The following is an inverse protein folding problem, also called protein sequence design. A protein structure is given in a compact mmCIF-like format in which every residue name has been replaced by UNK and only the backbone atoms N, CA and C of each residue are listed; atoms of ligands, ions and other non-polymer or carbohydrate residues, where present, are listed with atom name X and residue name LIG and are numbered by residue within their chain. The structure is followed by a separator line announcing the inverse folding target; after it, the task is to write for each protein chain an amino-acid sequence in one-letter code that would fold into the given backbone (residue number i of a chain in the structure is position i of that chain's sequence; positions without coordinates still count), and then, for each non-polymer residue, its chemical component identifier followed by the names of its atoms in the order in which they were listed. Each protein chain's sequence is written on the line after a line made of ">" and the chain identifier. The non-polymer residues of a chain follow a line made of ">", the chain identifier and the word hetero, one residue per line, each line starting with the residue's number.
data_IF_288506519322
#
_entry.id   IF_288506519322
#
_cell.length_a   1.000
_cell.length_b   1.000
_cell.length_c   1.000
_cell.angle_alpha   90.00
_cell.angle_beta   90.00
_cell.angle_gamma   90.00
#
_symmetry.space_group_name_H-M   'P 1'
#
loop_
_entity.id
_entity.type
_entity.pdbx_description
1 polymer ?
#
# COMPACT_ATOMS: atom_id res chain seq x y z
N UNK A 1 30.59 14.39 -2.54
CA UNK A 1 29.70 15.43 -2.42
C UNK A 1 29.03 15.79 -1.33
N UNK A 2 28.47 17.38 -1.18
CA UNK A 2 28.49 18.02 -0.05
C UNK A 2 26.58 17.68 0.83
N UNK A 3 26.99 17.35 1.76
CA UNK A 3 25.53 17.77 2.33
C UNK A 3 24.61 18.83 2.28
N UNK A 4 23.72 18.90 1.74
CA UNK A 4 22.14 19.68 1.86
C UNK A 4 21.21 19.56 2.94
N UNK A 5 20.15 20.65 3.07
CA UNK A 5 19.04 20.53 3.83
C UNK A 5 18.15 19.96 2.76
N UNK A 6 17.46 18.88 2.76
CA UNK A 6 16.54 17.96 2.02
C UNK A 6 14.97 18.48 2.81
N UNK A 7 14.31 18.73 2.03
CA UNK A 7 12.78 18.89 1.95
C UNK A 7 12.21 18.21 1.24
N UNK A 8 11.53 17.07 1.62
CA UNK A 8 10.53 15.86 1.14
C UNK A 8 9.39 15.73 1.95
N UNK A 9 8.51 16.06 0.56
CA UNK A 9 6.78 15.93 0.93
C UNK A 9 6.25 14.84 0.69
N UNK A 10 5.80 14.25 2.13
CA UNK A 10 5.42 13.00 2.16
C UNK A 10 3.66 13.31 1.54
N UNK A 11 3.32 12.69 0.67
CA UNK A 11 1.60 12.90 -0.45
C UNK A 11 1.25 11.86 0.98
N UNK A 12 -0.25 12.63 1.62
CA UNK A 12 -0.90 11.20 2.42
C UNK A 12 -2.04 10.99 1.89
N UNK A 13 -3.01 9.73 1.58
CA UNK A 13 -4.11 9.82 1.03
C UNK A 13 -5.27 10.28 2.05
N UNK A 14 -6.08 11.08 1.53
CA UNK A 14 -7.44 11.52 2.62
C UNK A 14 -7.80 10.55 3.11
N UNK A 15 -7.77 8.97 2.99
CA UNK A 15 -8.37 8.06 3.77
C UNK A 15 -7.29 7.58 5.04
N UNK A 16 -6.40 8.46 5.03
CA UNK A 16 -5.61 8.36 6.27
C UNK A 16 -5.03 8.90 7.62
N UNK A 17 -4.98 8.77 7.99
CA UNK A 17 -4.74 9.59 9.66
C UNK A 17 -3.51 10.03 9.77
N UNK A 18 -3.37 11.04 9.96
CA UNK A 18 -1.66 11.60 10.58
C UNK A 18 -1.56 11.31 11.95
N UNK A 19 -0.32 10.46 12.11
CA UNK A 19 0.39 10.17 13.38
C UNK A 19 1.37 11.06 13.67
N UNK A 20 1.62 11.96 13.10
CA UNK A 20 3.09 13.06 13.60
C UNK A 20 2.37 14.65 13.44
N UNK A 21 3.03 15.78 14.50
CA UNK A 21 2.90 17.01 14.30
C UNK A 21 3.79 17.15 13.84
N UNK A 22 3.65 18.99 13.77
CA UNK A 22 4.55 20.02 13.08
C UNK A 22 6.02 20.13 14.48
N UNK A 23 7.11 19.91 14.03
CA UNK A 23 8.20 19.77 15.39
C UNK A 23 8.54 18.27 15.42
N UNK A 24 7.96 17.26 15.09
CA UNK A 24 8.06 16.12 15.86
C UNK A 24 9.63 15.48 14.61
N UNK A 25 10.25 15.02 15.47
CA UNK A 25 11.77 14.11 15.09
C UNK A 25 11.03 12.67 14.31
N UNK A 26 11.59 12.47 13.27
CA UNK A 26 11.23 10.90 12.47
C UNK A 26 12.50 10.37 11.85
N UNK A 27 12.89 9.00 12.40
CA UNK A 27 13.40 8.69 11.64
C UNK A 27 12.67 8.08 10.11
N UNK A 28 13.58 7.57 8.72
CA UNK A 28 13.39 6.82 7.39
C UNK A 28 11.97 5.92 7.88
N UNK A 29 12.27 4.71 8.91
CA UNK A 29 11.21 3.66 9.15
C UNK A 29 9.83 4.51 9.73
N UNK A 30 9.66 5.39 10.50
CA UNK A 30 9.07 6.20 11.25
C UNK A 30 7.96 6.02 10.63
N UNK A 31 6.64 5.59 10.90
CA UNK A 31 5.61 5.69 10.77
C UNK A 31 4.39 6.82 10.90
N UNK A 32 4.46 8.24 9.46
CA UNK A 32 3.77 9.22 9.66
C UNK A 32 2.12 9.31 9.52
N UNK A 33 2.11 8.22 8.67
CA UNK A 33 0.38 8.22 8.74
C UNK A 33 -0.35 6.80 8.44
N UNK A 34 -1.22 6.48 9.09
CA UNK A 34 -2.03 5.31 8.63
C UNK A 34 -2.75 5.00 7.46
N UNK A 35 -3.14 4.56 6.65
CA UNK A 35 -4.20 4.26 5.85
C UNK A 35 -4.91 3.59 6.48
N UNK A 36 -6.54 4.19 6.93
CA UNK A 36 -7.28 3.69 7.85
C UNK A 36 -8.53 2.80 6.69
N UNK A 37 -8.47 3.32 5.48
CA UNK A 37 -9.52 2.74 4.51
C UNK A 37 -8.82 3.01 2.81
N UNK A 38 -9.00 2.05 2.39
CA UNK A 38 -8.98 1.87 0.72
C UNK A 38 -9.86 1.62 -0.22
N UNK A 39 -10.05 2.59 -1.46
CA UNK A 39 -11.26 2.77 -2.19
C UNK A 39 -10.95 1.14 -2.70
N UNK A 40 -13.17 0.88 -2.65
CA UNK A 40 -13.58 -0.47 -3.06
C UNK A 40 -14.15 -0.51 -4.35
N UNK A 41 -15.00 -1.39 -4.74
CA UNK A 41 -15.83 -1.59 -6.18
C UNK A 41 -16.20 -0.20 -6.05
N UNK A 42 -16.59 0.30 -7.31
CA UNK A 42 -17.82 0.93 -7.85
C UNK A 42 -19.31 0.54 -7.77
N UNK A 43 -19.92 0.79 -6.61
CA UNK A 43 -21.62 0.06 -6.61
C UNK A 43 -22.77 1.08 -7.55
N UNK A 44 -22.90 0.55 -7.86
CA UNK A 44 -24.09 1.37 -8.95
C UNK A 44 -25.65 1.06 -8.76
N UNK A 45 -26.43 1.86 -7.75
CA UNK A 45 -27.75 1.65 -7.21
C UNK A 45 -28.64 2.59 -8.02
N UNK A 46 -29.38 1.72 -8.89
CA UNK A 46 -31.01 2.19 -9.37
C UNK A 46 -31.60 3.09 -8.71
N UNK A 47 -31.54 4.09 -8.56
CA UNK A 47 -32.24 4.87 -7.45
C UNK A 47 -33.51 5.66 -8.19
N UNK A 48 -33.66 5.58 -9.24
CA UNK A 48 -34.30 6.85 -9.62
C UNK A 48 -35.84 5.63 -9.89
N UNK A 49 -35.14 4.15 -10.39
CA UNK A 49 -36.32 3.43 -10.87
C UNK A 49 -37.12 2.43 -9.67
N UNK A 50 -35.97 2.54 -8.28
CA UNK A 50 -36.79 1.88 -6.95
C UNK A 50 -37.19 3.07 -6.40
N UNK A 51 -37.28 4.24 -6.08
CA UNK A 51 -38.34 5.12 -5.84
C UNK A 51 -39.47 5.71 -6.95
N UNK A 52 -39.35 5.18 -8.12
CA UNK A 52 -40.89 5.49 -8.90
C UNK A 52 -40.72 6.75 -9.35
N UNK A 53 -39.27 7.17 -9.68
CA UNK A 53 -39.19 8.62 -10.32
C UNK A 53 -38.53 8.75 -11.84
N UNK A 54 -38.96 9.67 -12.46
CA UNK A 54 -37.98 9.51 -13.94
C UNK A 54 -36.48 10.45 -13.42
N UNK A 55 -35.35 9.81 -14.44
CA UNK A 55 -34.05 9.75 -13.77
C UNK A 55 -33.64 11.50 -13.01
N UNK A 56 -34.43 12.59 -14.35
CA UNK A 56 -34.01 14.14 -14.21
C UNK A 56 -34.33 14.78 -12.60
N UNK A 57 -35.56 13.80 -12.25
CA UNK A 57 -36.16 14.19 -10.95
C UNK A 57 -35.44 13.47 -9.89
N UNK A 58 -34.85 12.61 -10.23
CA UNK A 58 -33.78 11.67 -8.91
C UNK A 58 -33.13 12.93 -7.76
N UNK A 59 -31.91 14.03 -8.69
CA UNK A 59 -31.47 14.83 -7.47
C UNK A 59 -32.26 15.94 -6.50
N UNK A 60 -33.73 16.17 -6.65
CA UNK A 60 -34.54 16.69 -6.17
C UNK A 60 -34.95 15.77 -4.84
N UNK A 61 -34.74 14.28 -4.99
CA UNK A 61 -35.57 13.41 -3.99
C UNK A 61 -34.26 12.56 -3.00
N UNK A 62 -33.04 12.79 -3.63
CA UNK A 62 -31.67 13.05 -2.88
C UNK A 62 -31.58 13.14 -1.82
N UNK A 63 -31.65 12.68 -0.54
CA UNK A 63 -31.28 12.91 0.60
C UNK A 63 -29.63 12.97 0.77
N UNK A 64 -28.92 12.05 0.30
CA UNK A 64 -27.62 12.63 0.35
C UNK A 64 -26.61 12.94 -1.45
N UNK A 65 -25.97 13.92 -1.25
CA UNK A 65 -25.15 14.41 -2.66
C UNK A 65 -24.17 13.83 -2.62
N UNK A 66 -23.46 14.01 -3.80
CA UNK A 66 -21.98 13.32 -4.25
C UNK A 66 -20.82 14.07 -3.43
N UNK A 67 -20.25 13.46 -2.89
CA UNK A 67 -19.30 13.71 -1.78
C UNK A 67 -19.96 13.36 -0.53
N UNK A 68 -20.85 12.84 -0.47
CA UNK A 68 -21.27 12.16 1.28
C UNK A 68 -20.66 10.80 1.39
N UNK A 69 -20.35 11.01 2.82
CA UNK A 69 -20.41 9.49 3.12
C UNK A 69 -21.42 8.76 3.46
N UNK A 70 -21.45 7.72 3.24
CA UNK A 70 -22.94 6.79 3.18
C UNK A 70 -22.26 5.43 3.85
N UNK A 71 -23.38 4.88 5.37
CA UNK A 71 -23.65 3.59 5.39
C UNK A 71 -24.23 2.79 4.89
N UNK A 72 -24.04 1.06 4.42
CA UNK A 72 -24.71 0.07 3.97
C UNK A 72 -26.34 0.08 4.91
N UNK A 73 -27.30 0.20 4.04
CA UNK A 73 -28.53 0.21 4.93
C UNK A 73 -29.34 1.59 4.64
N UNK A 74 -28.40 2.55 4.97
CA UNK A 74 -28.76 4.04 4.78
C UNK A 74 -29.84 4.23 3.72
N UNK A 75 -30.48 5.37 4.07
CA UNK A 75 -31.45 5.66 3.11
C UNK A 75 -30.69 6.90 2.15
N UNK A 76 -30.56 6.52 0.58
CA UNK A 76 -29.54 7.38 -0.31
C UNK A 76 -30.86 8.32 -0.62
N UNK A 77 -31.95 7.88 -1.19
CA UNK A 77 -33.15 9.21 -1.78
C UNK A 77 -34.37 8.12 -1.42
N UNK A 78 -35.65 9.58 -1.44
CA UNK A 78 -36.94 8.65 -0.64
C UNK A 78 -37.94 9.63 -1.39
N UNK A 79 -38.92 8.87 -2.02
CA UNK A 79 -40.05 9.55 -2.11
C UNK A 79 -41.45 9.28 -1.05
N UNK A 80 -42.36 10.27 -0.93
CA UNK A 80 -43.06 9.65 -0.38
C UNK A 80 -44.19 10.75 -0.76
N UNK A 81 -45.58 10.37 -1.33
CA UNK A 81 -46.81 11.10 -1.69
C UNK A 81 -47.46 10.29 -1.04
N UNK A 82 -48.82 10.81 -0.30
CA UNK A 82 -50.58 10.65 -0.12
C UNK A 82 -50.49 9.05 0.51
N UNK A 83 -49.92 7.78 0.35
CA UNK A 83 -49.59 6.70 1.07
C UNK A 83 -48.43 5.75 0.37
N UNK A 84 -48.18 6.07 -0.47
CA UNK A 84 -46.68 5.55 -1.04
C UNK A 84 -45.49 5.60 -0.59
N UNK A 85 -44.53 5.35 0.21
CA UNK A 85 -43.59 5.65 0.64
C UNK A 85 -42.19 5.08 0.41
N UNK A 86 -41.43 5.10 -0.82
CA UNK A 86 -40.31 4.45 -1.65
C UNK A 86 -39.34 5.17 -0.90
N UNK A 87 -38.32 4.44 -0.47
CA UNK A 87 -36.84 4.87 -0.35
C UNK A 87 -35.96 3.65 -1.29
N UNK A 88 -35.08 4.50 -1.33
CA UNK A 88 -33.77 3.51 -1.82
C UNK A 88 -32.27 3.64 -0.95
N UNK A 89 -31.83 1.94 -0.58
CA UNK A 89 -31.08 2.36 0.83
C UNK A 89 -29.89 2.20 0.17
N UNK A 90 -28.45 1.99 0.75
CA UNK A 90 -27.17 1.92 0.47
C UNK A 90 -26.81 0.07 0.47
N UNK A 91 -26.27 0.48 -1.01
CA UNK A 91 -25.95 -1.63 -0.52
C UNK A 91 -24.56 -1.49 0.03
N UNK A 92 -23.66 -0.77 0.36
CA UNK A 92 -22.32 -0.72 0.81
C UNK A 92 -22.10 0.96 1.57
N UNK A 93 -20.94 0.71 2.33
CA UNK A 93 -20.16 1.45 3.56
C UNK A 93 -19.34 2.00 2.15
N UNK A 94 -19.49 3.49 2.69
CA UNK A 94 -18.72 4.65 1.12
C UNK A 94 -18.94 5.61 1.26
N UNK A 95 -18.54 6.08 -0.46
CA UNK A 95 -18.93 7.83 -1.06
C UNK A 95 -19.85 8.10 -2.00
N UNK A 96 -20.76 8.67 -1.78
CA UNK A 96 -21.06 8.80 -3.25
C UNK A 96 -20.30 9.08 -4.63
N UNK A 97 -19.64 8.91 -5.66
CA UNK A 97 -19.32 9.55 -6.53
C UNK A 97 -20.03 10.44 -7.58
N UNK A 98 -20.65 9.62 -7.84
CA UNK A 98 -22.09 10.38 -8.98
C UNK A 98 -23.66 10.43 -8.84
N UNK A 99 -24.23 11.25 -9.38
CA UNK A 99 -25.78 11.08 -9.17
C UNK A 99 -26.04 11.12 -10.77
N UNK A 100 -26.22 10.03 -11.30
CA UNK A 100 -26.71 10.46 -12.97
C UNK A 100 -28.19 10.75 -13.03
N UNK A 101 -28.30 12.04 -13.84
CA UNK A 101 -29.45 12.36 -14.03
C UNK A 101 -30.05 11.66 -15.26
N UNK A 102 -29.24 11.19 -16.12
CA UNK A 102 -29.49 10.34 -17.42
C UNK A 102 -29.69 8.93 -17.21
N UNK A 103 -29.57 8.86 -16.29
CA UNK A 103 -29.67 6.91 -16.09
C UNK A 103 -30.25 6.51 -14.47
N UNK A 104 -30.48 7.58 -14.21
CA UNK A 104 -31.22 7.18 -12.80
C UNK A 104 -30.89 6.56 -11.89
N UNK A 105 -29.26 6.81 -11.95
CA UNK A 105 -28.00 5.35 -11.21
C UNK A 105 -27.63 6.64 -10.18
N UNK A 106 -27.08 6.03 -9.03
CA UNK A 106 -26.39 6.64 -7.92
C UNK A 106 -24.85 5.43 -8.08
N UNK A 107 -23.67 6.31 -8.22
CA UNK A 107 -22.47 5.73 -8.35
C UNK A 107 -21.86 5.48 -6.46
N UNK A 108 -21.57 4.34 -6.15
CA UNK A 108 -20.67 4.56 -4.61
C UNK A 108 -19.80 4.09 -4.60
N UNK A 109 -18.56 5.02 -4.51
CA UNK A 109 -17.24 4.20 -4.35
C UNK A 109 -17.41 3.84 -3.12
N UNK A 110 -17.32 2.10 -2.83
CA UNK A 110 -17.20 1.48 -1.45
C UNK A 110 -15.93 1.93 -0.76
N UNK A 111 -15.45 2.23 0.66
CA UNK A 111 -14.40 2.75 1.28
C UNK A 111 -14.34 1.17 2.16
N UNK A 112 -13.26 0.37 2.03
CA UNK A 112 -12.75 -0.91 2.68
C UNK A 112 -11.94 -0.60 3.81
N UNK A 113 -12.65 -0.67 5.08
CA UNK A 113 -11.94 -0.18 6.27
C UNK A 113 -10.92 -1.21 6.39
N UNK A 114 -9.59 -1.15 6.53
CA UNK A 114 -8.25 -1.86 6.53
C UNK A 114 -8.73 -2.82 8.04
N UNK A 115 -8.92 -2.10 9.16
CA UNK A 115 -8.65 -2.65 10.30
C UNK A 115 -7.52 -1.94 10.84
N UNK A 116 -7.27 -2.75 12.19
CA UNK A 116 -5.90 -2.32 12.78
C UNK A 116 -4.78 -3.06 12.94
N UNK A 117 -4.50 -4.81 12.30
CA UNK A 117 -3.62 -5.44 12.21
C UNK A 117 -3.17 -5.63 11.03
N UNK A 118 -1.83 -5.30 11.75
CA UNK A 118 -0.56 -5.65 10.31
C UNK A 118 -0.34 -6.71 9.98
N UNK A 119 -0.42 -7.32 10.96
CA UNK A 119 -0.50 -9.14 11.29
C UNK A 119 -1.34 -10.08 10.88
N UNK A 120 -1.36 -11.57 10.69
CA UNK A 120 -1.99 -12.72 10.87
C UNK A 120 -3.49 -12.02 11.31
N UNK A 121 -4.49 -12.43 11.10
CA UNK A 121 -5.85 -12.35 12.18
C UNK A 121 -6.39 -13.88 12.49
N UNK A 122 -6.42 -14.36 13.18
CA UNK A 122 -6.78 -15.71 13.66
C UNK A 122 -8.15 -15.52 14.18
N UNK A 123 -9.52 -15.80 13.37
CA UNK A 123 -10.77 -15.92 14.00
C UNK A 123 -11.27 -17.01 14.63
N UNK A 124 -12.19 -17.08 15.73
CA UNK A 124 -12.39 -18.42 16.22
C UNK A 124 -13.55 -18.92 16.00
N UNK A 125 -13.70 -19.28 14.52
CA UNK A 125 -14.65 -19.34 13.47
C UNK A 125 -15.86 -20.42 14.43
N UNK A 126 -15.69 -21.66 15.10
CA UNK A 126 -16.30 -22.62 15.50
C UNK A 126 -16.65 -22.57 17.20
N UNK A 127 -15.96 -21.74 17.74
CA UNK A 127 -16.02 -21.76 19.14
C UNK A 127 -17.04 -20.21 19.04
N UNK A 128 -17.15 -19.28 17.81
CA UNK A 128 -18.07 -18.52 18.24
C UNK A 128 -19.55 -18.78 17.66
N UNK A 129 -19.74 -19.75 16.48
CA UNK A 129 -20.35 -20.14 16.44
C UNK A 129 -21.12 -21.36 17.51
N UNK A 130 -20.41 -21.82 18.45
CA UNK A 130 -20.79 -22.76 19.56
C UNK A 130 -20.86 -24.09 18.73
N UNK A 131 -20.17 -24.33 17.56
CA UNK A 131 -19.96 -25.95 17.07
C UNK A 131 -18.75 -26.57 17.35
N UNK A 132 -18.61 -27.96 17.09
CA UNK A 132 -17.62 -28.76 17.37
C UNK A 132 -16.05 -28.48 16.26
N UNK A 133 -14.85 -28.03 16.11
CA UNK A 133 -13.76 -27.99 14.95
C UNK A 133 -14.25 -28.30 13.82
N UNK A 134 -14.79 -29.41 13.80
CA UNK A 134 -14.90 -30.49 12.42
C UNK A 134 -16.05 -29.80 11.59
N UNK A 135 -17.21 -29.54 12.49
CA UNK A 135 -18.14 -28.93 11.55
C UNK A 135 -17.46 -27.73 10.99
N UNK A 136 -17.00 -26.97 11.07
CA UNK A 136 -16.69 -25.82 10.45
C UNK A 136 -16.42 -25.71 9.09
N UNK A 137 -16.01 -27.11 8.47
CA UNK A 137 -15.97 -27.78 7.40
C UNK A 137 -17.06 -27.23 6.37
N UNK A 138 -18.33 -27.78 6.85
CA UNK A 138 -19.60 -27.64 6.52
C UNK A 138 -20.20 -26.14 6.62
N UNK A 139 -20.12 -25.69 7.66
CA UNK A 139 -20.49 -24.43 7.95
C UNK A 139 -20.01 -23.35 7.55
N UNK A 140 -19.10 -23.16 6.42
CA UNK A 140 -18.25 -22.17 5.71
C UNK A 140 -19.58 -21.35 4.79
N UNK A 141 -19.44 -20.39 4.61
CA UNK A 141 -19.81 -19.75 3.75
C UNK A 141 -19.77 -20.26 2.52
N UNK A 142 -20.01 -19.97 1.41
CA UNK A 142 -19.66 -20.69 -0.08
C UNK A 142 -18.86 -19.35 -0.59
N UNK A 143 -17.70 -20.57 -0.91
CA UNK A 143 -16.40 -19.70 -1.70
C UNK A 143 -15.48 -19.46 -0.63
N UNK A 144 -15.76 -19.26 0.52
CA UNK A 144 -14.66 -18.95 2.14
C UNK A 144 -13.65 -20.48 1.75
N UNK A 145 -12.47 -20.17 1.18
CA UNK A 145 -11.32 -21.31 1.07
C UNK A 145 -9.85 -20.57 0.99
N UNK A 146 -8.97 -21.43 1.02
CA UNK A 146 -7.78 -20.43 1.47
C UNK A 146 -7.17 -20.18 0.53
N UNK A 147 -6.65 -18.64 -0.32
CA UNK A 147 -6.57 -18.01 -0.66
C UNK A 147 -7.11 -17.07 -1.43
N UNK A 148 -8.72 -17.10 -0.65
CA UNK A 148 -9.84 -16.14 -1.15
C UNK A 148 -9.46 -15.19 -0.71
N UNK A 149 -9.59 -13.91 -1.34
CA UNK A 149 -10.05 -12.66 -0.83
C UNK A 149 -11.22 -12.38 -0.17
N UNK A 150 -11.42 -12.02 0.87
CA UNK A 150 -12.88 -11.77 2.39
C UNK A 150 -12.16 -10.12 2.60
N UNK A 151 -13.70 -9.16 2.98
CA UNK A 151 -13.96 -8.13 3.04
C UNK A 151 -14.12 -8.35 4.66
N UNK A 152 -14.28 -7.00 5.13
CA UNK A 152 -14.37 -6.55 6.66
C UNK A 152 -15.65 -6.86 6.79
N UNK A 153 -16.38 -7.70 7.75
CA UNK A 153 -17.62 -8.23 7.89
C UNK A 153 -18.09 -9.14 6.64
N UNK A 154 -17.79 -9.63 5.92
CA UNK A 154 -17.64 -10.74 4.77
C UNK A 154 -18.09 -12.16 5.83
N UNK A 155 -19.10 -12.41 5.99
CA UNK A 155 -19.44 -13.78 6.70
C UNK A 155 -18.55 -15.11 6.19
N UNK A 156 -17.82 -15.43 7.07
CA UNK A 156 -16.69 -16.45 7.11
C UNK A 156 -17.40 -17.99 6.92
N UNK A 157 -17.83 -17.64 7.93
CA UNK A 157 -19.30 -19.14 8.18
C UNK A 157 -20.20 -18.60 9.24
N UNK A 158 -21.51 -19.93 9.03
CA UNK A 158 -22.96 -19.43 9.65
C UNK A 158 -23.58 -20.93 9.68
N UNK A 159 -24.34 -20.80 11.03
CA UNK A 159 -25.62 -21.52 10.92
C UNK A 159 -26.90 -21.04 10.93
N UNK A 160 -28.15 -22.04 10.69
CA UNK A 160 -29.19 -21.62 10.72
C UNK A 160 -29.80 -20.72 9.18
N UNK A 161 -29.13 -20.46 8.34
CA UNK A 161 -28.83 -19.49 7.41
C UNK A 161 -30.89 -19.27 6.96
N UNK A 162 -31.44 -19.86 7.32
CA UNK A 162 -32.97 -19.54 7.10
C UNK A 162 -33.74 -19.26 8.56
N UNK A 163 -32.98 -19.07 9.30
CA UNK A 163 -33.89 -18.76 10.82
C UNK A 163 -33.94 -17.19 11.20
N UNK A 164 -34.68 -16.69 11.98
CA UNK A 164 -34.51 -15.32 12.49
C UNK A 164 -33.48 -14.81 13.03
N UNK A 165 -32.95 -15.98 13.80
CA UNK A 165 -31.72 -15.67 15.11
C UNK A 165 -30.37 -16.96 13.92
N UNK A 166 -30.09 -16.53 13.26
CA UNK A 166 -29.04 -16.98 12.82
C UNK A 166 -27.49 -16.22 13.44
N UNK A 167 -26.51 -17.24 13.69
CA UNK A 167 -25.16 -17.12 13.86
C UNK A 167 -24.16 -16.88 12.74
N UNK A 168 -23.30 -16.16 12.85
CA UNK A 168 -22.74 -15.61 11.69
C UNK A 168 -21.08 -15.32 12.24
N UNK A 169 -20.05 -15.72 11.92
CA UNK A 169 -18.77 -15.19 11.97
C UNK A 169 -18.21 -14.05 11.01
N UNK A 170 -18.39 -13.54 11.31
CA UNK A 170 -17.98 -12.54 10.20
C UNK A 170 -16.34 -12.18 9.57
N UNK A 171 -15.41 -11.90 8.78
CA UNK A 171 -13.99 -11.07 8.74
C UNK A 171 -14.09 -10.15 9.37
N UNK A 172 -12.94 -10.44 10.41
CA UNK A 172 -12.55 -8.71 11.08
C UNK A 172 -11.86 -7.54 10.00
N UNK A 173 -11.14 -8.56 9.38
CA UNK A 173 -10.03 -7.39 8.52
C UNK A 173 -10.46 -8.11 6.77
N UNK A 174 -10.23 -6.69 5.97
CA UNK A 174 -9.94 -6.86 4.57
C UNK A 174 -8.53 -7.72 4.31
N UNK A 175 -8.39 -9.27 3.89
CA UNK A 175 -7.49 -9.93 3.91
C UNK A 175 -7.86 -11.22 2.84
N UNK A 176 -6.69 -12.53 2.62
CA UNK A 176 -7.02 -12.93 1.93
C UNK A 176 -6.82 -13.87 3.15
N UNK A 177 -7.29 -15.31 2.58
CA UNK A 177 -7.51 -16.14 3.39
C UNK A 177 -6.31 -17.41 3.47
N UNK A 178 -5.43 -17.17 4.35
CA UNK A 178 -4.12 -17.81 4.26
C UNK A 178 -4.64 -19.73 4.73
N UNK A 179 -5.23 -20.18 5.90
CA UNK A 179 -5.30 -21.30 6.50
C UNK A 179 -6.41 -21.46 6.86
N UNK A 180 -7.39 -22.52 6.90
CA UNK A 180 -8.62 -23.23 7.69
C UNK A 180 -7.94 -23.89 8.61
N UNK A 181 -7.65 -24.17 9.86
CA UNK A 181 -7.50 -25.32 10.87
C UNK A 181 -8.88 -25.97 11.11
N UNK A 182 -9.45 -26.89 10.90
CA UNK A 182 -10.69 -27.16 11.11
C UNK A 182 -10.50 -28.42 12.49
N UNK A 183 -9.48 -28.57 12.99
CA UNK A 183 -8.87 -29.15 14.18
C UNK A 183 -9.18 -28.47 15.25
N UNK A 184 -8.58 -27.02 15.11
CA UNK A 184 -9.05 -26.26 15.60
C UNK A 184 -10.06 -25.07 15.64
N UNK A 185 -10.63 -25.25 14.08
CA UNK A 185 -12.10 -24.64 14.28
C UNK A 185 -11.19 -23.41 13.84
N UNK A 186 -10.47 -22.80 13.09
CA UNK A 186 -10.05 -21.46 12.72
C UNK A 186 -9.78 -21.56 11.71
N UNK A 187 -10.04 -19.83 11.50
CA UNK A 187 -9.82 -19.19 9.90
C UNK A 187 -8.70 -18.32 10.17
N UNK A 188 -7.45 -18.56 9.42
CA UNK A 188 -6.01 -17.17 9.85
C UNK A 188 -6.37 -16.38 8.45
N UNK A 189 -6.63 -15.28 8.47
CA UNK A 189 -6.67 -13.65 7.70
C UNK A 189 -5.55 -13.52 7.59
N UNK A 190 -4.82 -13.39 6.20
CA UNK A 190 -3.26 -11.79 6.24
C UNK A 190 -4.31 -10.81 5.55
N UNK A 191 -3.91 -9.70 6.31
CA UNK A 191 -4.38 -8.62 5.08
C UNK A 191 -4.01 -8.21 3.97
N UNK A 192 -4.69 -8.68 2.59
CA UNK A 192 -4.58 -7.85 1.82
C UNK A 192 -3.55 -7.04 1.46
N UNK A 193 -3.62 -5.97 2.20
CA UNK A 193 -2.70 -5.01 2.12
C UNK A 193 -1.91 -4.84 3.80
N UNK A 194 -0.64 -5.50 3.97
CA UNK A 194 0.11 -5.69 5.37
C UNK A 194 -0.54 -3.43 5.49
N UNK A 195 -0.53 -3.20 6.12
CA UNK A 195 -1.27 -1.99 6.59
C UNK A 195 0.04 -0.69 5.77
N UNK A 196 -0.77 0.38 4.75
CA UNK A 196 0.36 0.88 3.81
C UNK A 196 0.64 2.24 4.87
N UNK A 197 1.44 1.68 5.95
CA UNK A 197 2.25 2.65 6.61
C UNK A 197 2.38 3.87 5.69
N UNK A 198 2.34 5.23 5.46
CA UNK A 198 3.15 5.62 5.02
C UNK A 198 4.31 6.28 6.18
N UNK A 199 5.30 5.89 5.50
CA UNK A 199 6.58 5.63 6.69
C UNK A 199 7.61 7.28 6.04
N UNK A 200 8.21 7.96 6.72
CA UNK A 200 8.40 9.59 6.71
C UNK A 200 9.74 9.03 5.65
N UNK A 201 10.08 8.10 5.44
CA UNK A 201 10.96 8.12 3.73
C UNK A 201 12.44 8.79 4.42
N UNK A 202 12.82 9.80 4.91
CA UNK A 202 13.98 10.47 5.16
C UNK A 202 13.89 10.79 6.97
N UNK A 203 15.41 10.84 7.48
CA UNK A 203 15.29 11.47 8.73
C UNK A 203 15.22 12.74 8.89
N UNK A 204 14.25 13.24 9.56
CA UNK A 204 14.73 14.81 9.40
C UNK A 204 13.53 15.34 11.00
N UNK A 205 13.07 16.40 10.54
CA UNK A 205 11.97 16.90 11.59
C UNK A 205 10.90 17.56 10.52
N UNK A 206 9.75 17.12 11.22
CA UNK A 206 8.64 17.47 10.35
C UNK A 206 8.33 18.95 10.64
N UNK A 207 8.08 19.76 9.02
CA UNK A 207 7.60 21.15 9.13
C UNK A 207 6.54 21.25 8.89
N UNK A 208 5.66 20.76 8.59
CA UNK A 208 4.53 21.40 8.00
C UNK A 208 3.18 20.37 8.04
N UNK A 209 2.24 19.81 8.39
CA UNK A 209 0.96 19.43 8.19
C UNK A 209 0.13 20.21 7.42
N UNK A 210 -0.03 19.29 6.26
CA UNK A 210 -1.32 19.56 5.52
C UNK A 210 -2.43 18.73 5.41
N UNK A 211 -3.56 19.06 5.98
CA UNK A 211 -4.63 18.51 5.60
C UNK A 211 -5.48 17.87 5.06
N UNK A 212 -5.34 16.70 4.35
CA UNK A 212 -6.11 15.99 3.58
C UNK A 212 -4.95 16.11 2.14
N UNK A 213 -3.39 16.33 2.39
CA UNK A 213 -2.92 15.89 1.49
C UNK A 213 -1.56 15.47 1.78
N UNK A 214 -0.83 15.98 3.06
CA UNK A 214 0.49 15.42 3.29
C UNK A 214 1.26 16.04 4.47
N UNK A 215 2.70 16.01 4.52
CA UNK A 215 3.55 16.39 5.46
C UNK A 215 4.49 16.47 4.83
N UNK A 216 5.38 17.46 5.60
CA UNK A 216 6.76 17.83 4.99
C UNK A 216 7.73 17.63 5.82
N UNK A 217 9.02 17.50 5.70
CA UNK A 217 9.99 16.76 6.64
C UNK A 217 11.36 17.37 6.00
N UNK A 218 12.03 18.18 6.74
CA UNK A 218 12.78 18.92 6.49
C UNK A 218 14.17 17.86 7.27
N UNK A 219 15.17 17.45 6.69
CA UNK A 219 17.02 16.77 6.92
C UNK A 219 17.67 16.95 6.47
N UNK A 220 19.13 16.77 6.82
CA UNK A 220 20.42 16.65 6.19
C UNK A 220 20.77 15.63 5.72
N UNK A 221 21.24 15.84 4.12
CA UNK A 221 21.57 14.32 3.70
C UNK A 221 22.41 15.14 2.12
N UNK A 222 22.58 13.58 1.61
CA UNK A 222 23.07 14.28 0.52
C UNK A 222 22.02 12.86 -0.63
N UNK A 223 21.41 13.40 -1.52
CA UNK A 223 20.68 13.44 -2.52
C UNK A 223 21.33 12.43 -3.68
N UNK A 224 21.53 11.35 -4.35
CA UNK A 224 22.15 10.49 -5.26
C UNK A 224 20.62 9.96 -6.53
N UNK A 225 20.85 10.53 -7.41
CA UNK A 225 20.09 10.33 -8.75
C UNK A 225 20.61 8.87 -9.22
N UNK A 226 19.33 7.94 -9.50
CA UNK A 226 20.05 7.13 -10.32
C UNK A 226 19.47 7.17 -12.00
N UNK A 227 19.74 6.49 -13.06
CA UNK A 227 19.43 6.83 -14.26
C UNK A 227 18.38 6.00 -14.41
N UNK A 228 17.81 4.59 -13.53
CA UNK A 228 16.66 4.06 -14.14
C UNK A 228 16.49 3.19 -12.86
N UNK A 229 15.55 2.73 -12.37
CA UNK A 229 15.29 1.81 -11.79
C UNK A 229 13.88 1.23 -11.60
N UNK A 230 13.59 0.27 -10.94
CA UNK A 230 12.57 -0.54 -10.23
C UNK A 230 12.19 -0.53 -8.66
N UNK A 231 10.83 -0.77 -8.76
CA UNK A 231 10.04 -0.88 -7.25
C UNK A 231 10.23 0.63 -6.63
N UNK A 232 9.46 0.05 -5.33
CA UNK A 232 9.01 1.46 -4.71
C UNK A 232 10.09 1.93 -3.45
N UNK A 233 9.96 2.10 -2.62
CA UNK A 233 10.69 2.34 -1.22
C UNK A 233 11.22 1.49 -0.45
N UNK A 234 12.52 0.86 0.07
CA UNK A 234 13.13 0.62 0.80
C UNK A 234 14.16 1.53 1.82
N UNK A 235 14.46 1.03 3.13
CA UNK A 235 15.06 1.61 3.66
C UNK A 235 16.11 0.60 4.45
N UNK A 236 17.51 1.31 5.09
CA UNK A 236 18.11 -0.34 5.69
C UNK A 236 19.46 0.41 5.70
N UNK A 237 20.50 -0.33 6.77
CA UNK A 237 22.17 -0.27 6.55
C UNK A 237 22.54 -0.76 5.36
N UNK A 238 23.48 0.51 4.77
CA UNK A 238 24.19 0.24 3.78
C UNK A 238 25.15 -0.94 3.80
N UNK A 239 25.60 -1.58 2.99
CA UNK A 239 26.39 -2.60 2.93
C UNK A 239 27.02 -3.07 1.00
N UNK A 240 28.27 -2.36 1.22
CA UNK A 240 29.04 -1.76 0.08
C UNK A 240 30.03 -2.50 -0.78
N UNK A 241 29.98 -3.14 -1.75
CA UNK A 241 30.51 -4.04 -2.59
C UNK A 241 31.39 -3.55 -3.51
N UNK A 242 32.44 -4.06 -3.63
CA UNK A 242 33.85 -3.54 -4.75
C UNK A 242 33.44 -4.58 -5.82
N UNK A 243 33.10 -4.14 -7.32
CA UNK A 243 33.08 -4.98 -8.53
C UNK A 243 31.65 -5.35 -8.33
N UNK A 244 31.37 -6.70 -8.79
CA UNK A 244 30.21 -7.53 -9.20
C UNK A 244 29.22 -8.04 -7.76
N UNK A 245 28.62 -8.51 -7.89
CA UNK A 245 27.92 -9.25 -6.62
C UNK A 245 28.04 -10.78 -6.91
N UNK A 246 28.25 -11.26 -6.58
CA UNK A 246 28.89 -12.55 -6.39
C UNK A 246 27.29 -13.25 -5.38
N UNK A 247 27.06 -14.61 -5.66
CA UNK A 247 26.09 -15.74 -4.82
C UNK A 247 26.77 -16.18 -4.22
N UNK A 248 27.12 -16.66 -3.27
CA UNK A 248 25.82 -16.17 -2.10
C UNK A 248 26.87 -14.82 -1.44
N UNK A 249 25.73 -14.20 -0.75
CA UNK A 249 25.57 -12.55 -0.43
C UNK A 249 25.47 -12.63 1.37
N UNK A 250 26.67 -12.50 2.14
CA UNK A 250 26.91 -12.15 3.95
C UNK A 250 26.27 -10.84 3.66
N UNK A 251 25.20 -10.55 4.06
CA UNK A 251 24.39 -9.06 4.77
C UNK A 251 23.44 -9.08 5.57
N UNK A 252 23.21 -8.14 6.36
CA UNK A 252 22.55 -8.34 7.85
C UNK A 252 21.09 -8.15 6.97
N UNK A 253 20.12 -8.57 7.56
CA UNK A 253 18.65 -8.30 7.76
C UNK A 253 17.89 -6.78 7.12
N UNK A 254 17.54 -6.68 6.25
CA UNK A 254 17.11 -5.52 5.68
C UNK A 254 18.09 -4.74 5.06
N UNK A 255 19.24 -5.16 4.83
CA UNK A 255 20.07 -4.18 4.58
C UNK A 255 19.92 -3.80 2.61
N UNK A 256 20.82 -2.91 2.47
CA UNK A 256 20.69 -2.05 1.22
C UNK A 256 21.81 -2.33 0.89
N UNK A 257 22.29 -2.99 -0.46
CA UNK A 257 23.78 -3.34 -1.22
C UNK A 257 23.51 -2.45 -1.97
N UNK A 258 25.03 -2.13 -2.02
CA UNK A 258 25.49 -0.79 -2.90
C UNK A 258 26.78 -1.51 -3.59
N UNK A 259 26.54 -1.78 -5.11
CA UNK A 259 27.34 -2.44 -5.95
C UNK A 259 28.12 -1.88 -6.82
N UNK A 260 29.58 -1.63 -6.77
CA UNK A 260 30.25 -1.00 -8.11
C UNK A 260 29.63 -1.13 -9.20
N UNK A 261 29.60 -2.40 -9.37
CA UNK A 261 29.33 -3.44 -11.02
C UNK A 261 27.98 -3.61 -11.30
N UNK A 262 27.74 -4.70 -11.48
CA UNK A 262 26.04 -5.60 -11.88
C UNK A 262 26.25 -6.39 -10.75
N UNK A 263 24.69 -6.79 -10.68
CA UNK A 263 24.11 -8.96 -10.20
C UNK A 263 23.69 -9.26 -11.59
N UNK A 264 23.68 -10.73 -11.27
CA UNK A 264 22.85 -11.61 -12.00
C UNK A 264 21.52 -11.63 -11.56
N UNK A 265 20.59 -12.05 -12.42
CA UNK A 265 19.28 -12.49 -11.99
C UNK A 265 19.28 -13.29 -10.56
N UNK A 266 20.39 -14.74 -10.60
CA UNK A 266 20.42 -15.20 -9.37
C UNK A 266 21.03 -14.76 -8.23
N UNK A 267 22.27 -13.89 -8.53
CA UNK A 267 22.57 -13.34 -7.29
C UNK A 267 21.74 -12.09 -6.42
N UNK A 268 20.52 -11.58 -7.39
CA UNK A 268 19.49 -10.60 -6.51
C UNK A 268 19.00 -11.50 -5.90
N UNK A 269 18.07 -12.63 -6.53
CA UNK A 269 16.79 -13.71 -5.65
C UNK A 269 17.68 -13.88 -4.54
N UNK A 270 19.07 -14.44 -4.51
CA UNK A 270 19.94 -15.10 -3.48
C UNK A 270 19.89 -14.21 -2.42
N UNK A 271 19.81 -12.84 -3.02
CA UNK A 271 20.03 -11.73 -2.08
C UNK A 271 18.88 -11.45 -1.41
N UNK A 272 17.99 -11.59 -1.62
CA UNK A 272 16.45 -11.42 -1.43
C UNK A 272 16.72 -12.74 -0.18
N UNK A 273 16.62 -13.92 -0.54
CA UNK A 273 16.44 -14.70 -0.16
C UNK A 273 17.28 -14.82 1.33
N UNK A 274 18.26 -14.21 1.41
CA UNK A 274 18.99 -14.02 2.85
C UNK A 274 18.64 -12.47 3.44
N UNK A 275 17.56 -11.97 2.99
CA UNK A 275 17.35 -10.69 3.94
C UNK A 275 17.00 -9.55 3.05
N UNK A 276 17.99 -9.37 2.06
CA UNK A 276 17.86 -7.99 1.37
C UNK A 276 16.61 -6.95 1.51
N UNK A 277 16.97 -5.97 1.49
CA UNK A 277 15.47 -4.77 1.52
C UNK A 277 15.48 -4.21 -0.04
N UNK A 278 16.96 -3.95 -0.73
CA UNK A 278 17.42 -3.21 -1.84
C UNK A 278 18.90 -3.08 -2.38
N UNK A 279 18.86 -2.62 -3.94
CA UNK A 279 20.45 -2.86 -4.14
C UNK A 279 20.29 -1.72 -5.28
N UNK A 280 21.47 -0.78 -5.31
CA UNK A 280 21.69 -0.03 -5.93
C UNK A 280 23.13 -0.25 -6.70
N UNK A 281 22.94 -0.55 -8.02
CA UNK A 281 23.96 -1.25 -8.87
C UNK A 281 24.78 0.02 -9.93
N UNK A 282 25.85 -0.17 -10.18
CA UNK A 282 26.84 0.48 -11.12
C UNK A 282 25.52 0.57 -12.42
N UNK A 283 25.73 -0.72 -13.06
CA UNK A 283 24.88 -0.61 -13.77
C UNK A 283 24.15 -2.18 -14.31
N UNK A 284 23.00 -2.89 -15.46
CA UNK A 284 22.37 -3.66 -15.10
C UNK A 284 22.21 -3.77 -16.38
N UNK A 285 22.75 -5.17 -17.09
CA UNK A 285 22.61 -5.74 -18.61
C UNK A 285 20.68 -5.71 -18.52
N UNK A 286 20.16 -5.23 -20.11
CA UNK A 286 18.87 -5.24 -20.50
C UNK A 286 18.21 -6.75 -20.22
N UNK A 287 18.70 -7.77 -20.57
CA UNK A 287 18.91 -9.10 -19.82
C UNK A 287 18.79 -9.45 -18.65
N UNK A 288 19.16 -9.11 -17.92
CA UNK A 288 18.74 -9.25 -16.35
C UNK A 288 17.69 -8.32 -16.46
N UNK A 289 17.41 -7.12 -16.46
CA UNK A 289 16.20 -6.42 -16.42
C UNK A 289 14.96 -7.18 -16.93
N UNK A 290 15.06 -7.89 -18.09
CA UNK A 290 13.87 -8.80 -18.71
C UNK A 290 13.52 -10.01 -17.86
N UNK A 291 14.60 -10.53 -17.45
CA UNK A 291 14.51 -11.63 -16.80
C UNK A 291 13.68 -11.37 -15.16
N UNK A 292 13.75 -10.04 -14.68
CA UNK A 292 13.28 -9.57 -13.72
C UNK A 292 11.71 -9.32 -13.88
N UNK A 293 11.43 -8.76 -14.83
CA UNK A 293 10.11 -8.05 -15.09
C UNK A 293 9.11 -8.82 -15.42
N UNK A 294 9.58 -9.55 -16.61
CA UNK A 294 8.98 -10.55 -18.09
C UNK A 294 8.63 -9.44 -19.02
N UNK A 295 8.45 -9.63 -19.89
CA UNK A 295 8.13 -9.58 -21.24
C UNK A 295 6.71 -8.08 -21.25
N UNK A 296 6.35 -8.26 -20.21
CA UNK A 296 4.75 -7.28 -20.30
C UNK A 296 5.48 -5.88 -19.40
N UNK A 297 6.93 -5.76 -18.82
CA UNK A 297 6.81 -4.86 -17.87
C UNK A 297 6.98 -3.11 -19.00
N UNK A 298 6.86 -2.28 -18.17
CA UNK A 298 6.28 -0.76 -18.87
C UNK A 298 7.85 -0.29 -17.92
N UNK A 299 8.74 -0.56 -19.06
CA UNK A 299 9.98 0.29 -18.46
C UNK A 299 10.51 1.74 -18.47
N UNK A 300 9.34 2.54 -19.09
CA UNK A 300 9.27 3.73 -18.84
C UNK A 300 8.45 4.44 -17.79
N UNK A 301 7.28 3.35 -17.12
CA UNK A 301 6.81 3.92 -15.88
C UNK A 301 7.08 2.87 -14.70
N UNK A 302 8.10 3.14 -13.75
CA UNK A 302 8.01 1.37 -13.08
C UNK A 302 7.56 2.18 -11.66
N UNK A 303 7.38 1.48 -10.59
CA UNK A 303 7.32 1.56 -8.90
C UNK A 303 6.31 0.51 -8.61
N UNK A 304 5.72 -0.22 -9.54
CA UNK A 304 4.45 -1.23 -8.88
C UNK A 304 4.88 -2.51 -9.46
N UNK A 305 5.84 -2.27 -10.12
CA UNK A 305 6.79 -3.56 -10.42
C UNK A 305 6.65 -4.80 -9.90
N UNK A 306 6.50 -6.30 -10.14
CA UNK A 306 6.37 -7.27 -8.91
C UNK A 306 8.19 -7.77 -9.16
N UNK A 307 9.31 -7.11 -8.34
CA UNK A 307 10.38 -7.55 -7.85
C UNK A 307 10.86 -7.80 -6.67
N UNK A 308 11.79 -7.96 -6.76
CA UNK A 308 12.25 -9.27 -5.37
C UNK A 308 12.53 -7.85 -4.23
N UNK A 309 12.80 -6.40 -4.50
CA UNK A 309 12.93 -5.41 -3.89
C UNK A 309 13.84 -4.07 -4.81
N UNK A 310 13.43 -2.98 -4.39
CA UNK A 310 13.36 -1.89 -5.23
C UNK A 310 15.32 -2.44 -5.72
N UNK A 311 15.45 -1.51 -6.96
CA UNK A 311 16.59 -1.61 -7.23
C UNK A 311 16.63 -0.36 -8.45
N UNK A 312 18.03 0.44 -7.91
CA UNK A 312 18.50 1.50 -8.55
C UNK A 312 19.80 1.37 -9.26
N UNK A 313 20.06 1.65 -10.36
CA UNK A 313 21.03 1.88 -11.51
C UNK A 313 21.58 3.49 -11.95
N UNK A 314 22.96 2.96 -11.69
CA UNK A 314 23.47 4.71 -11.60
C UNK A 314 24.27 5.11 -12.66
N UNK A 315 24.60 4.24 -13.86
CA UNK A 315 25.43 4.33 -14.92
C UNK A 315 24.22 3.89 -16.24
N UNK A 316 23.42 2.64 -15.88
CA UNK A 316 22.45 2.62 -17.24
C UNK A 316 22.98 1.08 -17.48
N UNK A 317 22.66 0.73 -18.51
CA UNK A 317 22.52 -0.64 -19.24
C UNK A 317 23.80 -1.23 -19.74
N UNK A 318 24.79 -0.37 -19.80
CA UNK A 318 26.16 -1.11 -20.39
C UNK A 318 26.90 -1.00 -19.29
N UNK A 319 28.08 -1.80 -19.49
CA UNK A 319 29.06 -2.35 -18.27
C UNK A 319 30.12 -1.29 -17.79
N UNK A 320 29.81 -0.32 -17.45
CA UNK A 320 30.82 0.71 -16.82
C UNK A 320 30.01 0.93 -15.32
N UNK A 321 31.08 0.20 -14.40
CA UNK A 321 30.77 0.26 -13.30
C UNK A 321 30.41 2.10 -12.80
N UNK A 322 29.98 2.07 -11.56
CA UNK A 322 29.45 3.01 -10.98
C UNK A 322 30.53 4.02 -10.32
N UNK A 323 30.61 5.98 -10.71
CA UNK A 323 31.39 6.39 -11.28
C UNK A 323 32.03 6.36 -9.28
N UNK A 324 33.59 6.96 -9.52
CA UNK A 324 34.31 6.44 -8.34
C UNK A 324 33.25 7.88 -7.28
N UNK A 325 33.25 8.65 -7.84
CA UNK A 325 32.66 9.94 -6.72
C UNK A 325 31.49 9.51 -6.11
N UNK A 326 30.58 8.50 -6.59
CA UNK A 326 29.46 8.21 -6.29
C UNK A 326 29.76 6.94 -5.37
N UNK A 327 30.37 5.65 -5.73
CA UNK A 327 31.08 4.78 -4.98
C UNK A 327 31.61 5.08 -4.02
N UNK A 328 32.47 5.87 -3.73
CA UNK A 328 32.97 6.81 -2.85
C UNK A 328 31.77 7.87 -1.56
N UNK A 329 31.09 8.04 -1.84
CA UNK A 329 30.04 8.65 -1.05
C UNK A 329 28.91 7.27 -0.44
N UNK A 330 28.51 6.54 -1.10
CA UNK A 330 28.15 5.39 -0.76
C UNK A 330 29.22 4.66 0.46
N UNK A 331 30.66 4.56 0.23
CA UNK A 331 31.34 3.77 0.66
C UNK A 331 31.82 4.59 2.18
N UNK A 332 31.20 5.94 2.46
CA UNK A 332 31.53 6.62 3.78
C UNK A 332 30.02 6.46 4.73
N UNK A 333 29.36 5.58 3.97
CA UNK A 333 27.78 5.53 4.70
C UNK A 333 27.64 4.02 5.05
N UNK A 334 28.92 2.98 4.73
CA UNK A 334 28.61 2.00 5.34
C UNK A 334 28.12 1.36 6.23
N UNK A 335 26.84 0.79 6.35
CA UNK A 335 26.51 0.49 7.72
C UNK A 335 25.22 1.30 8.33
N UNK A 336 25.04 2.95 8.07
CA UNK A 336 24.56 3.60 8.15
C UNK A 336 23.37 3.42 7.87
N UNK A 337 22.27 3.68 8.37
CA UNK A 337 20.65 3.72 7.13
C UNK A 337 20.44 4.58 6.30
N UNK A 338 20.76 4.27 4.72
CA UNK A 338 20.07 4.88 4.19
C UNK A 338 18.47 4.74 3.48
N UNK A 339 18.10 5.69 2.80
CA UNK A 339 16.81 5.23 1.90
C UNK A 339 16.97 5.12 0.38
N UNK A 340 16.44 4.31 -0.02
CA UNK A 340 16.28 4.69 -1.66
C UNK A 340 14.80 4.28 -2.06
N UNK A 341 14.90 4.99 -3.54
CA UNK A 341 13.43 4.80 -3.89
C UNK A 341 13.68 4.40 -5.83
N UNK A 342 12.59 3.41 -5.99
CA UNK A 342 13.48 2.87 -7.51
C UNK A 342 12.53 3.12 -8.64
N UNK A 343 11.66 4.47 -8.40
CA UNK A 343 10.54 4.39 -9.50
C UNK A 343 10.68 5.69 -10.34
N UNK A 344 11.07 5.12 -11.61
CA UNK A 344 11.31 5.70 -12.73
C UNK A 344 9.87 5.92 -14.47
N UNK A 345 10.15 6.99 -13.82
CA UNK A 345 9.10 7.99 -14.70
C UNK A 345 9.81 8.40 -15.81
N UNK A 346 9.74 8.66 -17.12
CA UNK A 346 10.80 8.85 -18.63
C UNK A 346 9.78 10.05 -19.24
N UNK A 347 8.43 10.17 -19.00
CA UNK A 347 7.47 11.03 -19.88
C UNK A 347 7.04 12.40 -19.23
N UNK A 348 6.31 12.72 -19.36
CA UNK A 348 5.73 14.54 -18.27
C UNK A 348 5.32 14.12 -16.94
N UNK A 349 6.06 14.86 -16.06
CA UNK A 349 6.17 15.02 -14.72
C UNK A 349 7.50 13.63 -14.31
N UNK A 350 8.57 13.47 -15.00
CA UNK A 350 9.83 13.21 -14.86
C UNK A 350 10.49 12.93 -13.24
N UNK A 351 10.13 11.33 -13.24
CA UNK A 351 10.29 11.19 -11.78
C UNK A 351 12.33 10.05 -12.21
N UNK A 352 13.08 10.53 -11.46
CA UNK A 352 13.81 9.74 -11.07
C UNK A 352 14.66 8.92 -9.79
N UNK A 353 14.80 7.62 -9.66
CA UNK A 353 15.25 7.23 -8.47
C UNK A 353 16.04 7.33 -7.90
N UNK A 354 16.30 7.61 -6.33
CA UNK A 354 16.83 8.16 -5.63
C UNK A 354 17.07 7.42 -4.73
N UNK A 355 18.40 7.69 -3.82
CA UNK A 355 19.15 6.96 -3.22
C UNK A 355 19.30 8.62 -1.59
N UNK A 356 18.90 8.76 -0.88
CA UNK A 356 19.18 9.46 0.13
C UNK A 356 20.17 8.90 1.17
N UNK A 357 21.33 9.53 1.35
CA UNK A 357 22.65 9.49 2.58
C UNK A 357 21.97 10.29 3.87
N UNK A 358 21.68 10.09 4.92
CA UNK A 358 21.30 10.58 5.67
C UNK A 358 22.59 11.09 6.28
N UNK A 359 22.37 12.66 6.84
CA UNK A 359 23.75 13.07 7.61
C UNK A 359 23.29 12.63 9.49
N UNK A 360 23.85 12.50 9.94
CA UNK A 360 24.19 12.41 11.25
C UNK A 360 24.07 13.75 12.47
N UNK A 361 24.32 15.22 11.32
CA UNK A 361 23.42 16.12 11.68
C UNK A 361 22.15 16.73 11.68
N UNK A 362 21.95 16.87 12.72
CA UNK A 362 20.38 17.53 12.79
C UNK A 362 20.77 19.21 12.58
N UNK A 363 20.48 19.67 11.56
CA UNK A 363 21.01 20.61 10.89
C UNK A 363 20.41 21.73 12.06
N UNK A 364 21.60 22.20 13.12
CA UNK A 364 21.51 23.46 13.97
C UNK A 364 20.91 24.26 13.52
N UNK A 365 20.08 25.21 13.75
CA UNK A 365 20.03 26.47 12.72
C UNK A 365 21.70 27.63 12.79
N UNK A 366 21.58 27.58 12.06
CA UNK A 366 22.49 28.25 11.00
C UNK A 366 22.35 30.12 11.60
N UNK A 367 22.25 30.26 12.62
CA UNK A 367 21.89 31.69 13.43
C UNK A 367 22.48 32.49 12.45
#
# INVERSE_FOLDING_TARGET
>A
MKPESLTYFRQIPASASILVAVGDRVQADTVVAKIEALPGRMARVNAASTIGVEPRDLPKRMIKKAGDHVKAGETLAARSEFFDRRAVRCPVDGVISAVSRNLGNVYIREIVDLGESTGPVTVQAARELRIPPRELEFNRAPGVRVGTLVARGQVLAAIDRDLPRHKMVTSPIYGRIREIDVEKGTITIIPAFPSPDVKAYIRGRVTAVIPDTGIEISGGGTRLEGVWGLGGEAFGPLHVIRGDLASPVQADQGAILAVQGTASHDALLAARDSGVAGAILGYMPSETVLSLVGDHANLGITGDDDVPYPIIVMEGFHPVPMREQVFSALLKHEGETVSMRGVTHIRAGVIRPEVILHSIDDGGEVM
#
